data_IF_966599048789
#
_entry.id   IF_966599048789
#
_cell.length_a   1.000
_cell.length_b   1.000
_cell.length_c   1.000
_cell.angle_alpha   90.00
_cell.angle_beta   90.00
_cell.angle_gamma   90.00
#
_symmetry.space_group_name_H-M   'P 1'
#
loop_
_entity.id
_entity.type
_entity.pdbx_description
1 polymer ?
#
# COMPACT_ATOMS: atom_id res chain seq x y z
N UNK A 1 -28.70 59.87 41.04
CA UNK A 1 -29.95 59.72 41.95
C UNK A 1 -30.28 57.81 41.17
N UNK A 2 -30.16 56.53 42.00
CA UNK A 2 -31.13 55.95 42.08
C UNK A 2 -31.88 55.27 40.94
N UNK A 3 -31.88 53.75 41.22
CA UNK A 3 -31.90 52.72 42.01
C UNK A 3 -31.86 51.26 40.97
N UNK A 4 -31.29 50.43 40.88
CA UNK A 4 -31.25 49.13 41.80
C UNK A 4 -32.35 48.10 41.23
N UNK A 5 -32.34 47.04 41.28
CA UNK A 5 -33.06 45.59 41.19
C UNK A 5 -32.08 44.83 40.35
N UNK A 6 -32.14 43.68 40.52
CA UNK A 6 -32.61 42.55 41.77
C UNK A 6 -33.53 41.69 41.51
N UNK A 7 -32.85 39.91 40.91
CA UNK A 7 -33.81 39.24 41.42
C UNK A 7 -33.10 37.82 40.46
N UNK A 8 -32.53 37.34 41.87
CA UNK A 8 -32.52 35.79 42.72
C UNK A 8 -32.50 34.59 41.77
N UNK A 9 -31.73 33.54 41.87
CA UNK A 9 -31.24 32.93 43.47
C UNK A 9 -32.03 31.25 42.84
N UNK A 10 -31.82 30.43 42.65
CA UNK A 10 -32.55 28.90 42.74
C UNK A 10 -31.57 28.00 43.21
N UNK A 11 -30.96 27.66 44.42
CA UNK A 11 -30.33 26.70 45.11
C UNK A 11 -30.88 25.17 45.83
N UNK A 12 -30.69 24.45 44.98
CA UNK A 12 -31.61 22.86 46.17
C UNK A 12 -30.81 22.07 45.15
N UNK A 13 -30.27 20.80 46.02
CA UNK A 13 -29.68 20.61 47.73
C UNK A 13 -29.18 19.01 47.31
N UNK A 14 -28.10 19.12 48.32
CA UNK A 14 -27.37 17.81 48.17
C UNK A 14 -28.60 16.42 49.12
N UNK A 15 -28.31 15.26 48.50
CA UNK A 15 -28.82 13.65 49.13
C UNK A 15 -27.70 12.88 48.60
N UNK A 16 -26.73 12.65 49.08
CA UNK A 16 -26.52 11.10 50.10
C UNK A 16 -26.54 9.71 49.98
N UNK A 17 -25.30 9.56 49.61
CA UNK A 17 -25.38 7.96 49.31
C UNK A 17 -25.94 6.86 50.05
N UNK A 18 -25.82 5.56 49.97
CA UNK A 18 -25.79 4.71 51.02
C UNK A 18 -24.53 3.90 50.71
N UNK A 19 -23.84 3.28 51.33
CA UNK A 19 -22.89 1.89 51.30
C UNK A 19 -23.25 0.95 51.56
N UNK A 20 -22.60 -0.06 51.58
CA UNK A 20 -22.88 -1.74 52.20
C UNK A 20 -23.10 -2.53 51.04
N UNK A 21 -22.08 -4.27 50.84
CA UNK A 21 -21.18 -4.36 51.77
C UNK A 21 -20.33 -5.00 50.49
N UNK A 22 -18.96 -5.66 51.13
CA UNK A 22 -17.83 -6.45 50.78
C UNK A 22 -18.33 -7.73 51.21
N UNK A 23 -17.80 -9.00 50.52
CA UNK A 23 -17.00 -10.11 51.40
C UNK A 23 -15.76 -10.52 51.29
N UNK A 24 -14.92 -10.28 52.37
CA UNK A 24 -13.46 -11.22 52.34
C UNK A 24 -13.59 -12.71 51.82
N UNK A 25 -12.12 -12.79 51.46
CA UNK A 25 -10.93 -13.64 51.46
C UNK A 25 -11.16 -14.60 52.61
N UNK A 26 -10.87 -16.17 52.13
CA UNK A 26 -10.08 -16.37 52.55
C UNK A 26 -9.30 -17.56 51.81
N UNK A 27 -7.74 -17.87 52.14
CA UNK A 27 -6.92 -19.06 51.27
C UNK A 27 -6.83 -20.25 52.07
N UNK A 28 -6.38 -21.23 51.46
CA UNK A 28 -5.96 -22.62 51.71
C UNK A 28 -4.42 -23.28 51.12
N UNK A 29 -3.78 -23.62 51.71
CA UNK A 29 -2.44 -23.99 51.21
C UNK A 29 -2.14 -25.15 50.72
N UNK A 30 -1.79 -25.30 49.68
CA UNK A 30 -0.31 -26.62 49.60
C UNK A 30 -0.38 -27.14 49.91
N UNK A 31 -0.16 -28.80 49.14
CA UNK A 31 1.32 -29.63 49.06
C UNK A 31 1.98 -30.07 47.93
N UNK A 32 3.37 -29.89 47.65
CA UNK A 32 3.92 -31.14 46.77
C UNK A 32 3.96 -32.10 46.60
N UNK A 33 4.34 -33.05 45.34
CA UNK A 33 5.60 -33.49 45.06
C UNK A 33 5.39 -34.23 43.63
N UNK A 34 6.69 -34.02 42.84
CA UNK A 34 6.98 -34.43 41.99
C UNK A 34 6.49 -35.90 41.33
N UNK A 35 7.06 -36.11 39.78
CA UNK A 35 8.15 -36.59 39.31
C UNK A 35 7.87 -36.36 37.53
N UNK A 36 8.95 -36.14 37.29
CA UNK A 36 8.83 -35.97 35.47
C UNK A 36 9.13 -37.89 35.39
N UNK A 37 8.93 -37.74 33.83
CA UNK A 37 9.57 -37.94 32.83
C UNK A 37 9.13 -37.68 31.52
N UNK A 38 9.58 -36.65 30.96
CA UNK A 38 9.94 -36.54 29.47
C UNK A 38 9.51 -38.16 28.65
N UNK A 39 8.84 -37.69 27.72
CA UNK A 39 8.66 -38.54 26.15
C UNK A 39 7.75 -37.45 25.19
N UNK A 40 8.73 -37.57 24.19
CA UNK A 40 8.58 -37.15 22.52
C UNK A 40 7.03 -36.77 22.31
N UNK A 41 7.11 -35.09 21.56
CA UNK A 41 5.79 -34.58 20.72
C UNK A 41 6.24 -35.77 19.70
N UNK A 42 5.05 -36.18 19.45
CA UNK A 42 4.68 -36.37 18.02
C UNK A 42 3.20 -35.59 17.64
N UNK A 43 3.74 -35.44 16.26
CA UNK A 43 2.98 -34.02 15.91
C UNK A 43 1.55 -34.35 15.92
N UNK A 44 0.07 -33.71 15.93
CA UNK A 44 -1.24 -33.51 15.70
C UNK A 44 -1.48 -33.36 14.08
N UNK A 45 -1.09 -34.67 13.29
CA UNK A 45 -1.09 -34.74 11.95
C UNK A 45 -1.53 -36.18 11.83
N UNK A 46 -2.79 -36.86 12.44
CA UNK A 46 -3.10 -38.28 11.82
C UNK A 46 -4.31 -38.40 12.39
N UNK A 47 -5.04 -37.80 12.57
CA UNK A 47 -6.89 -38.35 12.80
C UNK A 47 -8.14 -36.90 11.95
N UNK A 48 -8.40 -37.19 10.39
CA UNK A 48 -9.48 -37.25 9.94
C UNK A 48 -9.27 -37.70 8.00
N UNK A 49 -9.27 -39.19 8.32
CA UNK A 49 -9.78 -39.57 7.08
C UNK A 49 -10.42 -40.81 7.21
N UNK A 50 -11.47 -40.71 7.50
CA UNK A 50 -12.83 -41.55 7.44
C UNK A 50 -13.82 -40.69 7.55
N UNK A 51 -14.07 -40.25 6.28
CA UNK A 51 -16.04 -39.52 6.18
C UNK A 51 -15.38 -39.02 4.49
N UNK A 52 -15.64 -40.10 3.53
CA UNK A 52 -15.73 -38.99 2.09
C UNK A 52 -16.49 -40.13 1.09
N UNK A 53 -17.90 -40.97 1.50
CA UNK A 53 -18.99 -41.62 1.00
C UNK A 53 -20.38 -41.12 0.73
N UNK A 54 -20.36 -39.64 -0.64
CA UNK A 54 -21.01 -39.13 -0.44
C UNK A 54 -20.58 -38.95 -2.03
N UNK A 55 -21.17 -39.35 -2.96
CA UNK A 55 -21.32 -39.15 -4.42
C UNK A 55 -20.41 -38.00 -4.87
N UNK A 56 -19.66 -38.42 -6.22
CA UNK A 56 -19.40 -37.12 -7.31
C UNK A 56 -20.85 -37.18 -8.02
N UNK A 57 -20.96 -35.84 -7.75
CA UNK A 57 -22.29 -34.84 -8.85
C UNK A 57 -20.98 -35.15 -10.37
N UNK A 58 -21.51 -35.71 -11.32
CA UNK A 58 -20.94 -36.10 -12.67
C UNK A 58 -21.00 -34.58 -13.36
N UNK A 59 -20.33 -33.47 -12.93
CA UNK A 59 -19.94 -32.16 -13.44
C UNK A 59 -19.66 -32.78 -15.31
N UNK A 60 -20.95 -32.90 -15.81
CA UNK A 60 -20.71 -33.09 -17.41
C UNK A 60 -18.99 -32.43 -17.94
N UNK A 61 -17.81 -33.25 -18.22
CA UNK A 61 -17.22 -32.57 -19.09
C UNK A 61 -17.70 -32.06 -20.33
N UNK A 62 -18.14 -31.27 -20.42
CA UNK A 62 -18.27 -30.24 -22.13
C UNK A 62 -17.29 -29.57 -22.04
N UNK A 63 -16.20 -29.35 -22.59
CA UNK A 63 -15.40 -29.11 -22.66
C UNK A 63 -15.85 -27.62 -23.89
N UNK A 64 -16.81 -26.77 -23.22
CA UNK A 64 -17.23 -25.91 -23.97
C UNK A 64 -16.31 -24.61 -24.01
N UNK A 65 -15.15 -24.10 -25.27
CA UNK A 65 -14.47 -23.47 -25.18
C UNK A 65 -14.82 -22.04 -24.81
N UNK A 66 -14.52 -21.22 -23.42
CA UNK A 66 -14.71 -19.83 -23.36
C UNK A 66 -14.29 -19.22 -24.37
N UNK A 67 -15.13 -18.14 -25.49
CA UNK A 67 -14.32 -17.30 -26.00
C UNK A 67 -13.43 -16.42 -25.34
N UNK A 68 -12.59 -16.08 -25.92
CA UNK A 68 -11.88 -14.56 -25.27
C UNK A 68 -12.53 -13.04 -24.97
N UNK A 69 -13.58 -12.79 -26.05
CA UNK A 69 -14.56 -11.93 -26.04
C UNK A 69 -15.66 -11.83 -25.17
N UNK A 70 -15.68 -13.15 -24.48
CA UNK A 70 -17.24 -13.19 -23.87
C UNK A 70 -16.76 -12.79 -22.36
N UNK A 71 -15.34 -12.98 -22.25
CA UNK A 71 -14.95 -12.42 -20.65
C UNK A 71 -14.74 -10.87 -20.36
N UNK A 72 -15.52 -10.08 -19.20
CA UNK A 72 -15.74 -9.32 -18.71
C UNK A 72 -14.64 -8.88 -18.42
N UNK A 73 -13.64 -7.57 -18.46
CA UNK A 73 -12.94 -6.83 -18.42
C UNK A 73 -12.35 -6.88 -16.97
N UNK A 74 -11.43 -6.89 -16.31
CA UNK A 74 -11.38 -6.60 -15.01
C UNK A 74 -9.94 -5.15 -14.99
N UNK A 75 -9.43 -4.58 -13.28
CA UNK A 75 -8.68 -4.04 -13.09
C UNK A 75 -7.33 -5.13 -12.58
N UNK A 76 -6.65 -4.51 -12.64
CA UNK A 76 -4.59 -5.17 -11.94
C UNK A 76 -5.48 -4.56 -10.65
N UNK A 77 -5.19 -5.12 -9.46
CA UNK A 77 -5.52 -4.43 -8.14
C UNK A 77 -3.97 -3.79 -7.81
N UNK A 78 -3.01 -4.16 -8.49
CA UNK A 78 -1.81 -3.85 -7.86
C UNK A 78 -1.05 -2.52 -9.10
N UNK A 79 -2.20 -2.07 -9.98
CA UNK A 79 -1.15 -0.86 -10.90
C UNK A 79 -2.34 -0.47 -11.47
N UNK A 80 -3.90 -0.56 -11.58
CA UNK A 80 -5.02 -0.03 -11.92
C UNK A 80 -5.00 -0.46 -13.12
N UNK A 81 -4.52 -1.27 -14.08
CA UNK A 81 -4.53 -1.51 -15.59
C UNK A 81 -5.45 -2.33 -15.99
N UNK A 82 -5.83 -2.14 -16.72
CA UNK A 82 -6.88 -3.80 -17.41
C UNK A 82 -6.23 -4.68 -17.41
N UNK A 83 -6.70 -5.60 -16.96
CA UNK A 83 -6.14 -7.13 -17.36
C UNK A 83 -6.66 -7.63 -18.86
N UNK A 84 -5.91 -8.11 -19.81
CA UNK A 84 -5.64 -8.49 -21.14
C UNK A 84 -6.14 -10.29 -20.98
N UNK A 85 -7.28 -10.52 -21.55
CA UNK A 85 -7.87 -11.88 -21.61
C UNK A 85 -6.75 -12.90 -22.38
N UNK A 86 -6.24 -13.86 -21.44
CA UNK A 86 -5.34 -14.91 -22.58
C UNK A 86 -6.33 -16.05 -22.71
N UNK A 87 -5.73 -16.78 -23.30
CA UNK A 87 -6.26 -18.51 -23.79
C UNK A 87 -6.12 -19.42 -22.50
N UNK A 88 -5.12 -19.11 -21.63
CA UNK A 88 -4.11 -19.98 -20.49
C UNK A 88 -5.51 -19.61 -19.30
N UNK A 89 -5.92 -18.29 -19.41
CA UNK A 89 -6.85 -18.10 -18.00
C UNK A 89 -8.20 -17.80 -18.27
N UNK A 90 -8.61 -18.01 -19.38
CA UNK A 90 -10.24 -18.21 -20.10
C UNK A 90 -11.04 -19.08 -18.91
N UNK A 91 -10.17 -20.15 -18.60
CA UNK A 91 -11.17 -21.19 -17.63
C UNK A 91 -11.19 -21.30 -15.75
N UNK A 92 -10.32 -20.00 -15.77
CA UNK A 92 -10.11 -19.44 -14.06
C UNK A 92 -10.24 -17.81 -14.18
N UNK A 93 -10.90 -17.31 -15.20
CA UNK A 93 -10.95 -16.43 -14.98
C UNK A 93 -11.42 -15.50 -13.63
N UNK A 94 -12.45 -15.65 -13.37
CA UNK A 94 -12.86 -15.42 -11.94
C UNK A 94 -11.95 -15.04 -10.77
N UNK A 95 -10.88 -16.21 -10.96
CA UNK A 95 -9.69 -16.02 -10.15
C UNK A 95 -8.42 -14.92 -10.26
N UNK A 96 -8.78 -14.68 -11.61
CA UNK A 96 -7.07 -13.65 -11.83
C UNK A 96 -7.60 -11.74 -11.35
N UNK A 97 -6.44 -11.74 -10.89
CA UNK A 97 -6.62 -10.34 -9.98
C UNK A 97 -5.33 -9.51 -10.48
N UNK A 98 -4.30 -9.91 -11.03
CA UNK A 98 -3.55 -9.40 -11.32
C UNK A 98 -2.79 -9.61 -12.80
N UNK A 99 -2.22 -8.55 -13.73
CA UNK A 99 -2.11 -8.22 -15.12
C UNK A 99 -0.76 -9.18 -15.16
N UNK A 100 0.42 -9.14 -14.41
CA UNK A 100 1.42 -10.00 -14.91
C UNK A 100 1.98 -10.83 -12.90
N UNK A 101 3.04 -10.83 -13.55
CA UNK A 101 3.66 -12.09 -12.54
C UNK A 101 4.72 -10.94 -11.56
N UNK A 102 4.72 -9.84 -12.16
CA UNK A 102 5.67 -8.70 -11.48
C UNK A 102 4.39 -7.96 -10.57
N UNK A 103 3.32 -7.55 -11.49
CA UNK A 103 1.79 -7.13 -10.42
C UNK A 103 1.62 -8.16 -9.13
N UNK A 104 1.39 -9.73 -9.24
CA UNK A 104 1.32 -10.09 -8.15
C UNK A 104 2.20 -10.43 -7.50
N UNK A 105 3.85 -10.22 -7.58
CA UNK A 105 4.68 -10.19 -6.49
C UNK A 105 5.06 -8.56 -5.82
N UNK A 106 4.72 -7.73 -6.66
CA UNK A 106 4.91 -6.27 -6.62
C UNK A 106 3.45 -5.74 -5.79
N UNK A 107 2.58 -6.27 -5.08
CA UNK A 107 1.36 -6.16 -4.65
C UNK A 107 1.78 -4.64 -3.61
N UNK A 108 1.15 -4.11 -3.59
CA UNK A 108 1.55 -2.50 -3.32
C UNK A 108 0.81 -2.66 -1.61
N UNK A 109 1.32 -3.28 -0.77
CA UNK A 109 1.53 -3.41 0.70
C UNK A 109 2.02 -2.22 1.21
N UNK A 110 1.97 -2.08 2.40
CA UNK A 110 2.63 -1.17 3.59
C UNK A 110 4.40 -1.03 3.16
N UNK A 111 4.69 -0.42 2.15
CA UNK A 111 5.91 -0.11 1.95
C UNK A 111 6.43 0.53 2.60
N UNK A 112 6.94 0.13 3.78
CA UNK A 112 7.54 1.54 5.43
C UNK A 112 8.95 1.65 5.29
N UNK A 113 9.38 3.08 4.50
CA UNK A 113 10.54 3.15 4.99
C UNK A 113 10.46 4.02 6.29
N UNK A 114 11.83 3.53 6.97
CA UNK A 114 11.82 3.88 8.49
C UNK A 114 13.76 4.57 8.43
N UNK A 115 13.37 5.83 8.78
CA UNK A 115 14.70 6.45 9.02
C UNK A 115 14.97 7.46 9.89
N UNK A 116 15.61 8.23 10.44
CA UNK A 116 15.87 9.05 11.71
C UNK A 116 15.95 10.38 10.41
N UNK A 117 15.94 11.95 11.10
CA UNK A 117 15.55 12.83 10.94
C UNK A 117 15.86 13.97 11.91
N UNK A 118 16.30 14.58 11.78
CA UNK A 118 16.85 16.00 12.86
C UNK A 118 15.41 16.54 12.89
N UNK A 119 15.44 16.95 13.81
CA UNK A 119 13.86 18.05 14.40
C UNK A 119 13.38 19.21 13.49
N UNK A 120 14.47 19.75 12.94
CA UNK A 120 14.06 20.81 12.21
C UNK A 120 14.01 20.34 10.32
N UNK A 121 14.59 19.16 10.30
CA UNK A 121 14.32 18.91 9.05
C UNK A 121 12.45 18.02 8.54
N UNK A 122 12.42 17.60 9.77
CA UNK A 122 11.24 16.90 9.89
C UNK A 122 10.08 17.81 9.42
N UNK A 123 9.38 18.84 9.50
CA UNK A 123 8.43 19.75 9.54
C UNK A 123 7.86 19.68 7.89
N UNK A 124 8.86 19.35 7.16
CA UNK A 124 7.92 18.93 5.25
C UNK A 124 7.23 17.88 5.13
N UNK A 125 7.48 17.27 5.85
CA UNK A 125 7.15 15.44 5.69
C UNK A 125 6.24 15.13 6.88
N UNK A 126 6.07 16.13 7.73
CA UNK A 126 5.31 15.97 8.88
C UNK A 126 3.33 16.56 8.80
N UNK A 127 2.56 15.81 9.13
CA UNK A 127 1.34 15.99 8.44
C UNK A 127 1.07 15.72 6.89
N UNK A 128 1.61 15.08 6.32
CA UNK A 128 1.42 14.05 5.62
C UNK A 128 0.89 12.87 5.39
N UNK A 129 0.27 12.29 4.71
CA UNK A 129 -0.63 11.21 4.82
C UNK A 129 0.19 10.08 4.63
N UNK A 130 0.16 8.99 5.22
CA UNK A 130 1.36 8.03 4.93
C UNK A 130 2.82 8.40 6.03
N UNK A 131 2.81 9.31 6.82
CA UNK A 131 4.16 9.84 7.79
C UNK A 131 3.71 9.38 9.16
N UNK A 132 4.36 8.88 9.49
CA UNK A 132 3.99 8.78 11.23
C UNK A 132 5.77 8.93 11.75
N UNK A 133 5.71 9.94 12.55
CA UNK A 133 6.59 10.69 13.54
C UNK A 133 6.64 10.28 14.95
N UNK A 134 7.59 9.82 15.41
CA UNK A 134 8.04 9.48 16.91
C UNK A 134 9.66 10.14 17.63
N UNK A 135 10.03 10.76 18.01
CA UNK A 135 11.04 11.30 18.29
C UNK A 135 11.24 12.10 16.77
N UNK A 136 12.67 11.47 17.08
CA UNK A 136 13.30 12.10 15.89
C UNK A 136 13.34 10.24 14.07
N UNK A 137 12.42 9.41 14.41
CA UNK A 137 12.21 8.14 14.06
C UNK A 137 10.82 8.55 13.09
N UNK A 138 11.49 8.69 11.87
CA UNK A 138 10.40 8.87 10.89
C UNK A 138 10.06 7.61 10.19
N UNK A 139 8.69 6.99 10.00
CA UNK A 139 8.05 5.57 8.73
C UNK A 139 7.53 6.14 8.17
N UNK A 140 7.74 6.21 6.97
CA UNK A 140 6.61 6.71 5.67
C UNK A 140 5.79 5.52 4.75
N UNK A 141 5.19 5.01 5.22
CA UNK A 141 4.30 4.54 4.01
C UNK A 141 3.97 5.08 2.61
N UNK A 142 5.43 4.41 1.67
CA UNK A 142 5.27 4.72 0.42
C UNK A 142 4.23 5.38 -0.35
N UNK A 143 3.19 3.82 -0.48
CA UNK A 143 1.79 4.13 -1.27
C UNK A 143 1.08 5.33 -0.91
N UNK A 144 0.68 5.28 0.35
CA UNK A 144 -0.38 6.43 1.21
C UNK A 144 0.44 7.39 0.90
N UNK A 145 1.55 7.97 0.99
CA UNK A 145 2.71 9.33 1.14
C UNK A 145 2.64 9.52 -0.26
N UNK A 146 2.71 8.69 -1.59
CA UNK A 146 2.07 9.12 -2.79
C UNK A 146 1.03 9.36 -3.44
N UNK A 147 0.72 8.42 -2.51
CA UNK A 147 -1.51 8.86 -3.26
C UNK A 147 -1.48 9.99 -2.32
N UNK A 148 -1.56 10.91 -1.23
CA UNK A 148 -1.86 11.67 -0.57
C UNK A 148 -1.35 13.07 -1.22
N UNK A 149 0.06 13.24 -1.68
CA UNK A 149 0.36 14.26 -2.36
C UNK A 149 0.03 14.38 -3.96
N UNK A 150 -0.49 13.04 -4.57
CA UNK A 150 -2.04 13.01 -5.61
C UNK A 150 -2.69 13.83 -5.07
N UNK A 151 -3.56 13.58 -4.12
CA UNK A 151 -5.20 14.16 -3.87
C UNK A 151 -4.36 15.62 -3.27
N UNK A 152 -3.17 16.01 -2.64
CA UNK A 152 -2.61 17.41 -2.83
C UNK A 152 -2.38 18.09 -3.93
N UNK A 153 -1.96 17.83 -5.13
CA UNK A 153 -1.97 18.22 -6.52
C UNK A 153 -3.22 18.76 -7.07
N UNK A 154 -4.17 17.30 -6.64
CA UNK A 154 -5.92 17.45 -7.76
C UNK A 154 -6.44 18.06 -7.24
N UNK A 155 -6.22 18.47 -5.75
CA UNK A 155 -7.46 19.31 -5.03
C UNK A 155 -7.13 20.98 -5.38
N UNK A 156 -5.71 21.39 -6.39
CA UNK A 156 -5.55 23.05 -6.74
C UNK A 156 -6.41 23.29 -7.48
N UNK A 157 -6.74 24.48 -7.40
CA UNK A 157 -7.56 25.14 -8.68
C UNK A 157 -6.96 24.56 -10.26
N UNK A 158 -7.94 24.04 -10.31
CA UNK A 158 -7.73 23.45 -12.25
C UNK A 158 -6.97 22.36 -11.97
N UNK A 159 -6.75 21.69 -10.75
CA UNK A 159 -6.21 20.65 -10.70
C UNK A 159 -4.05 20.71 -11.01
N UNK A 160 -3.91 19.63 -11.23
CA UNK A 160 -2.16 19.96 -12.24
C UNK A 160 -2.13 18.69 -13.03
N UNK A 161 -0.64 18.28 -13.38
CA UNK A 161 -0.45 17.13 -13.75
C UNK A 161 0.40 15.41 -12.74
N UNK A 162 0.45 14.46 -13.57
CA UNK A 162 1.53 13.80 -12.52
C UNK A 162 2.82 14.18 -12.84
N UNK A 163 3.78 14.52 -13.43
CA UNK A 163 4.71 15.61 -13.38
C UNK A 163 5.10 16.35 -11.97
N UNK A 164 3.66 17.29 -11.59
CA UNK A 164 3.91 18.01 -10.82
C UNK A 164 3.84 17.30 -9.11
N UNK A 165 3.09 16.17 -9.48
CA UNK A 165 2.88 15.09 -7.91
C UNK A 165 4.68 14.74 -7.91
N UNK A 166 5.16 14.51 -8.99
CA UNK A 166 6.56 13.97 -8.64
C UNK A 166 7.62 14.95 -8.29
N UNK A 167 7.51 16.06 -9.16
CA UNK A 167 8.38 17.08 -9.07
C UNK A 167 7.99 17.68 -6.80
N UNK A 168 6.67 17.62 -6.80
CA UNK A 168 6.19 18.01 -5.25
C UNK A 168 7.29 17.23 -4.23
N UNK A 169 6.98 15.25 -4.56
CA UNK A 169 7.36 14.16 -4.45
C UNK A 169 9.20 15.37 -4.05
N UNK A 170 9.76 15.30 -5.20
CA UNK A 170 11.45 15.54 -4.92
C UNK A 170 11.31 17.11 -3.97
N UNK A 171 10.38 17.67 -4.41
CA UNK A 171 10.86 18.96 -3.54
C UNK A 171 10.15 19.16 -2.03
N UNK A 172 9.45 17.65 -0.97
CA UNK A 172 9.54 17.53 -0.31
C UNK A 172 10.48 16.88 0.78
N UNK A 173 11.52 15.90 -0.94
CA UNK A 173 12.81 15.57 0.09
C UNK A 173 13.46 16.44 0.35
N UNK A 174 13.89 17.26 -0.68
CA UNK A 174 14.75 17.86 -1.05
C UNK A 174 14.58 19.03 0.62
N UNK A 175 13.73 19.70 1.05
CA UNK A 175 12.96 20.32 1.95
C UNK A 175 13.62 19.72 3.19
N UNK A 176 13.10 18.05 3.16
CA UNK A 176 13.88 17.38 4.52
C UNK A 176 15.16 16.67 4.42
N UNK A 177 15.99 17.47 3.54
CA UNK A 177 17.56 17.36 3.05
C UNK A 177 17.57 15.75 3.35
N UNK A 178 16.58 15.20 2.63
CA UNK A 178 17.42 14.09 1.32
C UNK A 178 17.27 14.00 0.03
N UNK A 179 18.70 13.40 0.00
CA UNK A 179 18.99 13.61 -1.33
C UNK A 179 18.31 12.55 -2.12
N UNK A 180 18.12 13.27 -2.95
CA UNK A 180 17.40 12.63 -4.37
C UNK A 180 18.42 11.85 -5.45
N UNK A 181 18.61 10.78 -5.84
CA UNK A 181 19.32 10.62 -6.63
C UNK A 181 20.70 10.82 -6.83
N UNK A 182 21.62 9.89 -7.09
CA UNK A 182 23.33 9.95 -7.76
C UNK A 182 22.34 9.34 -9.08
N UNK A 183 23.19 10.20 -9.41
CA UNK A 183 23.41 10.06 -11.19
C UNK A 183 24.52 8.80 -11.10
N UNK A 184 24.60 8.16 -11.21
CA UNK A 184 25.72 7.54 -11.72
C UNK A 184 26.56 7.89 -12.93
N UNK A 185 27.60 9.27 -12.32
CA UNK A 185 28.21 9.62 -13.47
C UNK A 185 28.78 8.47 -14.09
N UNK A 186 28.78 8.79 -15.74
CA UNK A 186 29.73 8.56 -16.10
C UNK A 186 30.74 7.15 -15.84
N UNK A 187 30.33 6.05 -15.90
CA UNK A 187 31.10 4.91 -16.52
C UNK A 187 31.45 4.57 -18.13
N UNK A 188 31.99 5.72 -18.96
CA UNK A 188 32.26 5.08 -19.97
C UNK A 188 32.71 3.45 -20.01
N UNK A 189 31.76 3.08 -21.56
CA UNK A 189 32.88 1.85 -21.47
C UNK A 189 33.74 2.44 -22.37
N UNK A 190 35.24 2.29 -21.75
CA UNK A 190 36.52 2.66 -22.30
C UNK A 190 36.54 1.06 -23.21
N UNK A 191 36.51 1.27 -24.56
CA UNK A 191 37.34 0.19 -25.70
C UNK A 191 38.53 -0.35 -24.77
N UNK A 192 38.74 -1.69 -24.70
CA UNK A 192 40.07 -1.82 -24.47
C UNK A 192 39.81 -3.57 -24.85
N UNK A 193 39.41 -4.02 -26.34
CA UNK A 193 39.43 -5.48 -26.53
C UNK A 193 40.78 -6.06 -26.01
N UNK A 194 40.82 -6.91 -25.21
CA UNK A 194 41.96 -8.04 -24.98
C UNK A 194 41.25 -8.96 -24.75
N UNK A 195 41.82 -10.07 -25.84
CA UNK A 195 41.12 -11.71 -25.28
C UNK A 195 42.52 -12.55 -23.69
N UNK A 196 41.55 -12.56 -23.04
CA UNK A 196 42.23 -13.98 -22.44
C UNK A 196 41.59 -14.96 -21.44
N UNK A 197 41.40 -15.98 -21.81
CA UNK A 197 40.94 -17.05 -21.13
C UNK A 197 40.36 -16.85 -19.64
N UNK A 198 39.72 -18.30 -19.39
CA UNK A 198 39.20 -17.74 -18.21
C UNK A 198 39.95 -19.09 -16.74
N UNK A 199 39.72 -18.62 -15.60
CA UNK A 199 39.77 -19.34 -14.92
C UNK A 199 39.07 -18.93 -13.78
N UNK A 200 38.00 -20.38 -12.77
CA UNK A 200 37.67 -19.57 -11.56
C UNK A 200 37.90 -19.61 -10.80
N UNK A 201 37.89 -19.03 -9.55
CA UNK A 201 38.78 -18.57 -8.22
C UNK A 201 37.50 -17.50 -7.31
N UNK A 202 36.59 -18.87 -6.56
CA UNK A 202 36.37 -18.05 -4.90
C UNK A 202 36.83 -16.93 -4.49
N UNK A 203 36.09 -15.39 -4.46
CA UNK A 203 37.06 -14.52 -3.54
C UNK A 203 35.49 -13.67 -2.71
N UNK A 204 35.56 -13.80 -1.52
CA UNK A 204 35.09 -13.08 -0.79
C UNK A 204 34.22 -11.54 -1.01
N UNK A 205 33.38 -11.65 -0.62
CA UNK A 205 32.15 -9.89 -0.34
C UNK A 205 33.32 -8.80 -0.15
N UNK A 206 33.40 -7.81 -0.87
CA UNK A 206 33.50 -6.66 -0.29
C UNK A 206 32.49 -5.80 -1.27
N UNK A 207 31.93 -5.30 -0.62
CA UNK A 207 30.69 -4.59 -0.85
C UNK A 207 31.08 -2.95 -0.78
N UNK A 208 32.25 -2.50 -1.54
CA UNK A 208 32.17 -0.99 -1.62
C UNK A 208 31.52 -0.07 -1.22
N UNK A 209 31.55 0.70 -0.12
CA UNK A 209 30.77 1.48 0.17
C UNK A 209 31.28 2.74 0.46
N UNK A 210 30.24 3.74 -0.49
CA UNK A 210 30.72 4.50 -1.42
C UNK A 210 29.56 5.83 -1.56
N UNK A 211 27.65 4.57 -1.65
CA UNK A 211 27.16 5.73 -1.61
C UNK A 211 25.42 4.99 -1.36
N UNK A 212 25.85 5.72 0.34
CA UNK A 212 24.60 5.18 1.44
C UNK A 212 23.60 6.06 0.64
N UNK A 213 22.00 5.17 -0.28
CA UNK A 213 21.23 6.18 -1.06
C UNK A 213 20.58 5.97 0.46
N UNK A 214 19.54 7.06 0.43
CA UNK A 214 18.53 7.38 1.81
C UNK A 214 17.26 6.46 1.36
N UNK A 215 16.75 5.90 2.55
CA UNK A 215 16.05 4.74 2.47
C UNK A 215 15.10 5.09 2.00
N UNK A 216 14.33 6.18 2.22
CA UNK A 216 12.53 6.71 1.44
C UNK A 216 13.05 6.61 0.36
N UNK A 217 14.40 7.52 -0.57
CA UNK A 217 14.39 7.76 -1.86
C UNK A 217 14.45 6.14 -2.61
N UNK A 218 15.11 5.29 -2.19
CA UNK A 218 15.26 3.64 -1.91
C UNK A 218 14.24 3.10 -2.10
N UNK A 219 13.80 3.30 -1.17
CA UNK A 219 12.04 2.98 -1.41
C UNK A 219 10.77 3.27 -2.30
N UNK A 220 10.96 4.73 -2.41
CA UNK A 220 10.24 5.23 -3.69
C UNK A 220 10.66 4.93 -4.87
N UNK A 221 12.26 5.02 -5.24
CA UNK A 221 12.52 4.53 -6.45
C UNK A 221 13.04 3.47 -7.10
N UNK A 222 13.05 2.45 -5.81
CA UNK A 222 13.03 0.69 -6.18
C UNK A 222 11.98 0.36 -8.02
N UNK A 223 11.91 -0.65 -7.58
CA UNK A 223 10.84 -1.30 -9.20
C UNK A 223 9.13 -0.87 -8.27
N UNK A 224 8.69 -0.52 -8.95
CA UNK A 224 8.31 0.24 -10.33
C UNK A 224 8.99 1.35 -11.03
N UNK A 225 10.02 2.45 -9.40
CA UNK A 225 10.27 3.30 -10.10
C UNK A 225 9.02 4.89 -9.60
N UNK A 226 9.54 5.83 -9.12
CA UNK A 226 8.92 6.69 -8.46
C UNK A 226 7.71 7.32 -9.77
N UNK A 227 8.11 7.13 -11.02
CA UNK A 227 7.14 7.53 -12.07
C UNK A 227 6.03 6.55 -12.36
N UNK A 228 6.52 5.21 -11.99
CA UNK A 228 5.40 4.57 -12.58
C UNK A 228 4.31 4.34 -11.23
N UNK A 229 4.88 4.32 -10.09
CA UNK A 229 4.43 4.18 -8.45
C UNK A 229 3.48 5.23 -8.47
N UNK A 230 3.58 6.70 -8.95
CA UNK A 230 2.58 7.91 -9.19
C UNK A 230 1.48 7.48 -10.13
N UNK A 231 1.66 6.93 -11.37
CA UNK A 231 1.05 6.54 -12.20
C UNK A 231 -0.10 5.41 -12.00
N UNK A 232 0.37 4.37 -11.05
CA UNK A 232 -0.56 3.47 -10.45
C UNK A 232 -1.10 3.55 -9.47
N UNK A 233 -0.85 4.47 -8.85
CA UNK A 233 -1.47 5.51 -7.73
C UNK A 233 -2.69 6.33 -8.28
N UNK A 234 -2.41 6.66 -9.19
CA UNK A 234 -3.55 7.59 -9.77
C UNK A 234 -4.71 6.75 -10.56
N UNK A 235 -4.11 5.85 -11.07
CA UNK A 235 -5.49 4.79 -12.02
C UNK A 235 -6.23 4.28 -10.36
N UNK A 236 -5.32 3.63 -9.71
CA UNK A 236 -6.08 3.19 -8.25
C UNK A 236 -6.93 4.28 -7.92
N UNK A 237 -6.48 5.59 -7.62
CA UNK A 237 -7.56 6.23 -7.45
C UNK A 237 -8.51 6.88 -7.86
N UNK A 238 -8.53 7.04 -9.17
CA UNK A 238 -9.32 7.42 -10.47
C UNK A 238 -9.92 5.83 -10.04
N UNK A 239 -10.10 4.66 -10.17
CA UNK A 239 -10.89 3.49 -10.41
C UNK A 239 -11.54 3.63 -9.08
N UNK A 240 -11.39 3.94 -7.68
CA UNK A 240 -11.94 4.01 -6.82
C UNK A 240 -11.57 2.88 -5.78
N UNK A 241 -9.75 2.82 -5.77
CA UNK A 241 -9.32 1.64 -5.45
C UNK A 241 -8.10 2.45 -5.02
N UNK A 242 -7.86 1.68 -3.56
CA UNK A 242 -6.43 1.73 -2.42
C UNK A 242 -5.62 0.90 -2.70
N UNK A 243 -4.24 1.21 -2.54
CA UNK A 243 -3.09 0.30 -2.21
C UNK A 243 -4.01 -0.99 -0.83
N UNK A 244 -4.45 -0.46 0.11
CA UNK A 244 -5.18 -1.75 0.97
C UNK A 244 -7.19 -2.19 0.55
N UNK A 245 -7.14 -1.91 -0.78
CA UNK A 245 -8.46 -2.26 -1.12
C UNK A 245 -8.61 -3.77 -1.64
N UNK A 246 -9.30 -4.12 -1.23
CA UNK A 246 -10.08 -5.83 -0.77
C UNK A 246 -9.70 -6.06 -2.18
N UNK A 247 -9.22 -7.92 -2.17
CA UNK A 247 -8.90 -8.22 -3.07
C UNK A 247 -9.36 -8.82 -4.50
N UNK A 248 -10.82 -8.99 -3.86
CA UNK A 248 -12.31 -8.97 -4.85
C UNK A 248 -12.54 -7.99 -5.72
N UNK A 249 -12.27 -6.92 -5.39
CA UNK A 249 -12.54 -5.67 -6.15
C UNK A 249 -11.86 -5.52 -7.53
N UNK A 250 -11.78 -6.66 -8.47
CA UNK A 250 -10.90 -6.50 -9.83
C UNK A 250 -12.27 -7.04 -10.82
N UNK A 251 -13.14 -6.40 -10.80
CA UNK A 251 -14.42 -6.14 -11.31
C UNK A 251 -14.82 -4.95 -11.69
N UNK A 252 -14.34 -3.60 -10.96
CA UNK A 252 -14.08 -2.39 -11.27
C UNK A 252 -13.59 -2.09 -12.23
N UNK A 253 -14.17 -0.82 -13.32
CA UNK A 253 -13.96 -0.87 -14.42
C UNK A 253 -14.25 0.57 -15.17
N UNK A 254 -14.92 1.09 -14.06
CA UNK A 254 -15.37 2.23 -14.20
C UNK A 254 -14.96 3.61 -13.90
N UNK A 255 -14.62 5.01 -13.66
CA UNK A 255 -13.85 6.16 -12.64
C UNK A 255 -14.92 6.71 -12.03
N UNK A 256 -16.30 5.73 -11.95
CA UNK A 256 -17.66 6.75 -11.38
C UNK A 256 -17.46 6.02 -10.00
N UNK A 257 -16.48 5.51 -9.27
CA UNK A 257 -16.34 5.42 -7.88
C UNK A 257 -14.81 6.29 -7.80
N UNK A 258 -14.16 6.64 -8.17
CA UNK A 258 -12.99 7.18 -7.76
C UNK A 258 -12.71 8.53 -7.36
N UNK A 259 -11.92 9.04 -6.24
CA UNK A 259 -12.15 10.08 -5.99
C UNK A 259 -11.37 11.16 -6.88
N UNK A 260 -10.67 10.68 -7.64
CA UNK A 260 -10.24 11.28 -8.92
C UNK A 260 -10.45 11.57 -10.42
N UNK A 261 -10.22 12.11 -10.99
CA UNK A 261 -10.77 12.50 -12.40
C UNK A 261 -8.65 12.49 -13.37
N UNK A 262 -8.79 11.33 -14.33
CA UNK A 262 -7.50 11.48 -14.80
C UNK A 262 -7.41 12.23 -16.54
N UNK A 263 -7.13 13.36 -16.92
CA UNK A 263 -7.64 13.58 -18.27
C UNK A 263 -6.23 13.87 -18.97
N UNK A 264 -6.71 13.06 -20.48
CA UNK A 264 -5.52 13.07 -21.83
C UNK A 264 -5.85 14.32 -22.06
N UNK A 265 -5.02 15.37 -23.03
CA UNK A 265 -5.75 16.04 -24.21
C UNK A 265 -7.27 17.19 -23.77
N UNK A 266 -7.06 16.85 -22.30
CA UNK A 266 -8.90 17.79 -22.11
C UNK A 266 -9.63 16.51 -21.99
N UNK A 267 -9.69 15.26 -22.59
CA UNK A 267 -10.70 14.44 -22.17
C UNK A 267 -10.75 13.78 -20.91
N UNK A 268 -11.46 13.49 -20.26
CA UNK A 268 -12.22 12.76 -19.33
C UNK A 268 -11.58 11.19 -19.23
N UNK A 269 -10.84 10.61 -19.00
CA UNK A 269 -10.64 9.13 -18.91
C UNK A 269 -11.69 8.28 -18.11
N UNK A 270 -12.52 7.91 -18.50
CA UNK A 270 -13.62 7.04 -18.12
C UNK A 270 -13.95 5.73 -17.88
N UNK A 271 -12.70 5.02 -18.12
CA UNK A 271 -13.02 3.14 -18.23
C UNK A 271 -11.12 2.81 -17.60
N UNK A 272 -11.15 1.87 -17.29
CA UNK A 272 -9.52 0.54 -16.57
C UNK A 272 -9.31 0.87 -18.32
N UNK A 273 -9.69 0.35 -19.53
CA UNK A 273 -9.37 0.47 -20.63
C UNK A 273 -8.50 2.22 -20.91
N UNK A 274 -9.36 3.32 -21.07
CA UNK A 274 -8.26 4.39 -21.21
C UNK A 274 -7.58 4.85 -20.22
N UNK A 275 -7.79 4.22 -19.37
CA UNK A 275 -6.55 4.70 -18.23
C UNK A 275 -5.31 4.01 -18.37
N UNK A 276 -5.86 2.18 -19.07
CA UNK A 276 -4.14 1.55 -18.72
C UNK A 276 -3.22 1.82 -20.56
N UNK A 277 -4.69 2.69 -21.31
CA UNK A 277 -3.53 3.22 -22.70
C UNK A 277 -3.35 4.41 -23.20
N UNK A 278 -3.68 5.24 -21.78
CA UNK A 278 -3.08 6.40 -21.86
C UNK A 278 -1.32 6.51 -21.69
N UNK A 279 -1.38 7.32 -22.56
CA UNK A 279 0.17 7.95 -22.27
C UNK A 279 0.57 8.79 -22.63
N UNK A 280 2.06 9.94 -22.10
CA UNK A 280 2.24 11.37 -22.58
C UNK A 280 1.83 12.16 -20.66
N UNK A 281 1.39 13.18 -20.86
CA UNK A 281 0.99 13.66 -20.08
C UNK A 281 -0.38 13.48 -19.46
N UNK A 282 -0.59 13.58 -17.91
CA UNK A 282 -1.94 13.19 -17.48
C UNK A 282 -2.22 14.51 -16.21
N UNK A 283 -3.73 15.09 -16.66
CA UNK A 283 -3.77 16.01 -15.71
C UNK A 283 -4.55 15.23 -14.67
N UNK A 284 -4.53 15.41 -13.25
CA UNK A 284 -5.25 15.42 -12.60
C UNK A 284 -6.14 15.87 -11.76
N UNK A 285 -7.72 16.00 -11.33
CA UNK A 285 -8.29 16.55 -10.39
C UNK A 285 -9.27 15.60 -9.67
N UNK A 286 -9.28 16.49 -8.45
CA UNK A 286 -10.64 15.76 -7.64
C UNK A 286 -11.61 15.62 -8.50
N UNK A 287 -12.56 14.74 -8.12
CA UNK A 287 -13.68 14.68 -8.54
C UNK A 287 -14.86 15.13 -7.39
N UNK A 288 -15.04 15.61 -7.93
CA UNK A 288 -16.50 16.52 -6.99
C UNK A 288 -17.51 15.96 -7.25
N UNK A 289 -18.14 15.25 -5.84
CA UNK A 289 -18.81 14.64 -5.65
C UNK A 289 -20.41 15.29 -5.27
#
# INVERSE_FOLDING_TARGET
MLRTSTTQAGRALLRSRPELVSPSSRPFRIRHLSTTPFMARKSARAIAAADSTASPETQDASTSKVSLSDLNPKSCLTCGRVITPRAKWAKDWNGIKYCSDRCRSSRPGKIVAAFKIEQKNREALTDRSGVTCSDNDVRVDVETFVEGVLLEIAAKAGGGTLEDAQDRIRSLLESASIPVGMRESETKPSDTDEDEDGQSHNASTEIDDSTHVHLLWKALDSPPGLRERIRRAARRLALGLTHESNTRQTSITTTEAGSLELLQGGKVLRTVQDLSFAKGVLHVKLKNS
#
